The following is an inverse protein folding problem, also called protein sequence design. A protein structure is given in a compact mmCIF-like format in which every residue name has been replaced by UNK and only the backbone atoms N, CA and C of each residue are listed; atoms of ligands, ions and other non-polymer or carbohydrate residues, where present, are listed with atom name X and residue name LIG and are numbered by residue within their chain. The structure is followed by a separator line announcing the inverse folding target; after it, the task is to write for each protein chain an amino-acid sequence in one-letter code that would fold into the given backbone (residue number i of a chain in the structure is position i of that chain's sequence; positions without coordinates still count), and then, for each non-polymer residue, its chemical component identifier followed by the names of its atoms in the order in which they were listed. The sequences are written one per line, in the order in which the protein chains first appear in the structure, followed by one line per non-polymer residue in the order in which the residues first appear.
data_IF_465438557278
#
_entry.id   IF_465438557278
#
_cell.length_a   1.000
_cell.length_b   1.000
_cell.length_c   1.000
_cell.angle_alpha   90.00
_cell.angle_beta   90.00
_cell.angle_gamma   90.00
#
_symmetry.space_group_name_H-M   'P 1'
#
loop_
_entity.id
_entity.type
_entity.pdbx_description
1 polymer ?
#
# COMPACT_ATOMS: atom_id res chain seq x y z
N UNK A 1 50.15 34.50 59.19
CA UNK A 1 49.34 33.50 58.92
C UNK A 1 48.62 33.93 57.82
N UNK A 2 48.95 33.40 56.35
CA UNK A 2 48.33 33.96 55.36
C UNK A 2 47.60 32.64 55.01
N UNK A 3 46.30 32.31 54.67
CA UNK A 3 45.22 31.55 54.78
C UNK A 3 44.76 31.64 52.92
N UNK A 4 45.56 31.11 51.63
CA UNK A 4 45.42 30.39 50.73
C UNK A 4 44.23 29.69 50.42
N UNK A 5 43.13 30.65 50.73
CA UNK A 5 42.06 30.28 49.78
C UNK A 5 41.99 29.81 48.03
N UNK A 6 42.30 27.97 48.17
CA UNK A 6 42.68 27.29 46.71
C UNK A 6 40.65 27.48 45.87
N UNK A 7 40.56 28.36 45.41
CA UNK A 7 39.87 28.41 44.32
C UNK A 7 39.75 27.07 43.24
N UNK A 8 38.85 26.05 44.09
CA UNK A 8 38.59 25.01 42.99
C UNK A 8 37.94 25.41 41.90
N UNK A 9 38.27 25.53 41.01
CA UNK A 9 38.26 25.74 39.22
C UNK A 9 37.08 24.87 39.48
N UNK A 10 35.92 24.92 39.22
CA UNK A 10 34.94 24.49 38.53
C UNK A 10 35.02 24.05 37.40
N UNK A 11 35.37 22.67 36.45
CA UNK A 11 35.80 22.57 35.20
C UNK A 11 34.57 22.73 34.48
N UNK A 12 34.34 23.62 33.37
CA UNK A 12 32.41 23.67 32.94
C UNK A 12 32.15 22.64 32.47
N UNK A 13 30.65 22.15 33.02
CA UNK A 13 30.40 20.78 32.59
C UNK A 13 30.44 20.18 31.27
N UNK A 14 30.27 20.81 30.21
CA UNK A 14 30.24 20.56 28.84
C UNK A 14 32.00 20.19 28.21
N UNK A 15 32.71 20.55 29.46
CA UNK A 15 34.22 20.13 28.98
C UNK A 15 35.05 18.79 29.64
N UNK A 16 33.82 18.33 30.45
CA UNK A 16 34.01 17.49 30.85
C UNK A 16 34.52 15.99 29.54
N UNK A 17 35.64 15.01 29.86
CA UNK A 17 35.93 14.07 29.05
C UNK A 17 34.77 13.23 28.88
N UNK A 18 33.85 12.83 30.16
CA UNK A 18 32.66 12.05 30.51
C UNK A 18 31.34 12.76 29.60
N UNK A 19 31.46 14.10 29.44
CA UNK A 19 29.96 14.44 28.90
C UNK A 19 30.59 14.39 27.52
N UNK A 20 31.48 14.51 26.74
CA UNK A 20 31.69 14.40 25.61
C UNK A 20 31.50 12.66 24.94
N UNK A 21 31.75 11.23 25.65
CA UNK A 21 31.79 10.45 25.78
C UNK A 21 29.85 9.92 25.93
N UNK A 22 29.47 10.80 27.00
CA UNK A 22 27.81 10.30 27.13
C UNK A 22 26.95 11.37 25.97
N UNK A 23 27.53 12.28 25.10
CA UNK A 23 27.05 12.73 24.29
C UNK A 23 27.30 12.10 22.92
N UNK A 24 28.57 11.50 22.24
CA UNK A 24 28.61 10.68 21.10
C UNK A 24 27.63 9.54 21.22
N UNK A 25 27.79 8.97 22.77
CA UNK A 25 27.22 7.40 22.62
C UNK A 25 25.22 7.79 22.67
N UNK A 26 24.76 8.87 23.58
CA UNK A 26 23.27 9.34 22.74
C UNK A 26 23.05 9.51 21.34
N UNK A 27 24.04 10.24 20.76
CA UNK A 27 24.15 10.26 19.11
C UNK A 27 23.92 9.17 18.46
N UNK A 28 24.94 8.58 18.87
CA UNK A 28 24.99 7.13 18.14
C UNK A 28 23.71 6.09 18.03
N UNK A 29 23.31 6.03 19.66
CA UNK A 29 22.04 5.28 19.75
C UNK A 29 20.73 6.13 19.59
N UNK A 30 20.58 7.47 19.20
CA UNK A 30 19.51 8.32 18.76
C UNK A 30 19.87 7.90 16.67
N UNK A 31 20.89 7.81 16.40
CA UNK A 31 21.22 7.48 15.12
C UNK A 31 20.48 5.92 14.62
N UNK A 32 20.70 5.19 15.85
CA UNK A 32 20.32 3.83 15.72
C UNK A 32 19.21 3.72 15.36
N UNK A 33 18.46 4.05 16.35
CA UNK A 33 16.92 4.66 16.92
C UNK A 33 16.43 4.63 15.56
N UNK A 34 16.71 5.89 15.14
CA UNK A 34 16.33 6.51 13.81
C UNK A 34 15.97 5.24 12.38
N UNK A 35 17.69 4.93 12.37
CA UNK A 35 17.52 4.03 11.53
C UNK A 35 16.21 2.79 11.55
N UNK A 36 16.50 1.76 13.05
CA UNK A 36 15.55 0.96 13.25
C UNK A 36 14.15 1.26 12.98
N UNK A 37 13.61 2.61 12.93
CA UNK A 37 12.33 3.11 12.88
C UNK A 37 12.30 3.09 11.23
N UNK A 38 13.19 3.38 10.39
CA UNK A 38 12.87 4.37 9.34
C UNK A 38 12.79 3.45 8.63
N UNK A 39 13.66 1.91 8.64
CA UNK A 39 14.21 0.79 7.38
C UNK A 39 13.11 0.15 7.69
N UNK A 40 12.69 -0.50 8.76
CA UNK A 40 11.29 -1.59 8.22
C UNK A 40 9.79 -1.33 7.50
N UNK A 41 9.85 0.38 8.27
CA UNK A 41 8.27 0.82 7.71
C UNK A 41 8.54 0.78 6.57
N UNK A 42 9.77 1.22 5.65
CA UNK A 42 9.83 2.12 4.12
C UNK A 42 9.84 0.52 3.66
N UNK A 43 10.26 -0.46 3.83
CA UNK A 43 10.53 -2.12 3.30
C UNK A 43 8.99 -2.45 3.41
N UNK A 44 8.32 -2.26 4.64
CA UNK A 44 7.08 -3.01 4.67
C UNK A 44 6.22 -2.44 3.76
N UNK A 45 5.75 -1.08 3.66
CA UNK A 45 4.78 -0.87 2.82
C UNK A 45 5.66 -1.15 1.17
N UNK A 46 6.51 -0.83 0.86
CA UNK A 46 6.92 -1.52 -0.12
C UNK A 46 6.53 -3.18 -0.76
N UNK A 47 6.86 -3.41 0.37
CA UNK A 47 6.51 -5.40 0.21
C UNK A 47 5.23 -5.59 0.43
N UNK A 48 4.16 -4.63 1.08
CA UNK A 48 2.70 -5.04 0.64
C UNK A 48 2.33 -4.35 -0.23
N UNK A 49 2.67 -2.78 -0.91
CA UNK A 49 2.43 -2.70 -2.59
C UNK A 49 2.67 -3.49 -3.32
N UNK A 50 3.89 -4.18 -3.47
CA UNK A 50 4.47 -5.13 -4.48
C UNK A 50 3.75 -6.67 -4.45
N UNK A 51 2.89 -7.27 -3.68
CA UNK A 51 2.33 -7.98 -3.11
C UNK A 51 0.89 -8.19 -3.23
N UNK A 52 0.25 -6.86 -3.51
CA UNK A 52 -0.69 -6.51 -3.92
C UNK A 52 -1.15 -6.13 -5.32
N UNK A 53 -0.09 -5.38 -5.58
CA UNK A 53 0.56 -5.64 -7.02
C UNK A 53 0.28 -6.50 -7.60
N UNK A 54 0.80 -7.39 -7.27
CA UNK A 54 0.68 -8.52 -8.10
C UNK A 54 -0.37 -9.71 -7.84
N UNK A 55 -1.09 -9.51 -6.98
CA UNK A 55 -1.99 -9.92 -6.56
C UNK A 55 -3.15 -9.62 -7.04
N UNK A 56 -3.56 -8.01 -7.49
CA UNK A 56 -4.80 -8.02 -8.06
C UNK A 56 -4.66 -7.64 -9.62
N UNK A 57 -3.48 -7.72 -10.03
CA UNK A 57 -3.14 -8.07 -11.64
C UNK A 57 -3.36 -9.55 -11.93
N UNK A 58 -2.86 -10.39 -11.24
CA UNK A 58 -3.08 -11.89 -11.62
C UNK A 58 -4.59 -11.94 -11.55
N UNK A 59 -5.32 -11.95 -10.51
CA UNK A 59 -6.87 -11.82 -10.62
C UNK A 59 -7.70 -11.16 -11.23
N UNK A 60 -6.83 -9.37 -11.80
CA UNK A 60 -8.07 -9.28 -12.83
C UNK A 60 -7.65 -10.04 -14.38
N UNK A 61 -6.39 -10.70 -14.63
CA UNK A 61 -5.86 -10.98 -15.56
C UNK A 61 -6.43 -12.49 -15.80
N UNK A 62 -6.88 -13.18 -14.92
CA UNK A 62 -7.35 -14.76 -14.89
C UNK A 62 -8.67 -14.41 -15.13
N UNK A 63 -9.75 -12.69 -14.49
CA UNK A 63 -11.12 -12.61 -15.19
C UNK A 63 -10.88 -11.94 -16.83
N UNK A 64 -9.65 -11.10 -16.63
CA UNK A 64 -9.55 -10.58 -18.28
C UNK A 64 -9.44 -12.40 -19.78
N UNK A 65 -8.80 -13.21 -18.89
CA UNK A 65 -8.51 -14.50 -19.55
C UNK A 65 -9.90 -15.10 -19.73
N UNK A 66 -10.14 -15.28 -18.94
CA UNK A 66 -11.95 -16.22 -18.92
C UNK A 66 -12.66 -15.13 -19.89
N UNK A 67 -12.84 -14.39 -19.52
CA UNK A 67 -13.47 -13.06 -20.88
C UNK A 67 -13.32 -13.24 -22.03
N UNK A 68 -12.21 -13.90 -22.10
CA UNK A 68 -11.23 -13.62 -23.86
C UNK A 68 -11.48 -14.60 -24.90
N UNK A 69 -12.21 -16.05 -24.19
CA UNK A 69 -12.31 -17.28 -24.82
C UNK A 69 -13.59 -17.01 -25.69
N UNK A 70 -14.08 -15.78 -26.42
CA UNK A 70 -14.98 -15.57 -27.68
C UNK A 70 -15.49 -14.09 -27.12
N UNK A 71 -16.09 -13.65 -28.88
CA UNK A 71 -16.76 -12.70 -28.59
C UNK A 71 -18.50 -12.85 -27.99
N UNK A 72 -19.05 -13.52 -27.64
CA UNK A 72 -20.45 -14.22 -26.91
C UNK A 72 -19.72 -13.82 -25.23
N UNK A 73 -18.56 -14.13 -24.70
CA UNK A 73 -18.06 -13.21 -23.69
C UNK A 73 -17.82 -12.17 -23.21
N UNK A 74 -17.99 -11.20 -23.86
CA UNK A 74 -17.83 -9.71 -24.33
C UNK A 74 -18.92 -9.03 -24.37
N UNK A 75 -20.07 -9.83 -24.49
CA UNK A 75 -21.89 -9.38 -24.29
C UNK A 75 -21.93 -9.08 -22.61
N UNK A 76 -22.98 -8.25 -23.09
CA UNK A 76 -23.39 -7.99 -20.90
C UNK A 76 -24.00 -9.05 -20.25
N UNK A 77 -24.33 -10.16 -20.75
CA UNK A 77 -25.04 -11.37 -19.71
C UNK A 77 -23.79 -12.26 -19.85
N UNK A 78 -22.88 -12.08 -20.67
CA UNK A 78 -21.47 -13.19 -20.85
C UNK A 78 -20.59 -13.13 -19.47
N UNK A 79 -20.71 -11.47 -19.76
CA UNK A 79 -19.73 -10.72 -18.57
C UNK A 79 -19.91 -10.79 -16.81
N UNK A 80 -21.23 -10.56 -17.24
CA UNK A 80 -21.98 -11.18 -15.73
C UNK A 80 -21.59 -12.12 -15.63
N UNK A 81 -22.21 -13.35 -16.02
CA UNK A 81 -22.11 -14.29 -15.98
C UNK A 81 -20.43 -15.08 -15.27
N UNK A 82 -19.51 -14.88 -15.83
CA UNK A 82 -18.16 -15.13 -15.83
C UNK A 82 -17.75 -14.04 -14.66
N UNK A 83 -18.26 -12.89 -14.53
CA UNK A 83 -18.15 -12.53 -13.14
C UNK A 83 -18.94 -12.49 -12.12
N UNK A 84 -20.23 -13.55 -11.87
CA UNK A 84 -20.73 -14.16 -10.92
C UNK A 84 -20.16 -15.52 -10.80
N UNK A 85 -19.32 -16.67 -11.71
CA UNK A 85 -18.68 -17.55 -11.18
C UNK A 85 -17.29 -16.84 -11.04
N UNK A 86 -16.56 -16.06 -11.01
CA UNK A 86 -14.94 -16.30 -10.32
C UNK A 86 -15.41 -15.00 -9.03
N UNK A 87 -16.09 -14.00 -8.65
CA UNK A 87 -16.66 -13.34 -8.09
C UNK A 87 -16.03 -13.95 -6.31
N UNK A 88 -16.43 -14.98 -6.31
CA UNK A 88 -16.19 -15.90 -5.16
C UNK A 88 -14.61 -15.84 -4.63
N UNK A 89 -14.12 -16.16 -5.62
CA UNK A 89 -12.51 -16.13 -5.53
C UNK A 89 -11.81 -14.88 -5.75
N UNK A 90 -12.46 -13.51 -6.18
CA UNK A 90 -11.87 -12.73 -6.22
C UNK A 90 -12.45 -11.65 -5.03
N UNK A 91 -10.98 -11.27 -4.11
CA UNK A 91 -10.85 -10.27 -2.73
C UNK A 91 -10.99 -9.19 -2.59
N UNK A 92 -11.85 -8.43 -3.76
CA UNK A 92 -12.12 -7.14 -4.52
C UNK A 92 -13.37 -6.87 -4.33
N UNK A 93 -13.49 -5.55 -3.60
CA UNK A 93 -14.90 -4.74 -3.51
C UNK A 93 -15.53 -4.47 -4.39
N UNK A 94 -15.05 -4.44 -6.15
CA UNK A 94 -15.73 -3.94 -6.94
C UNK A 94 -15.06 -4.22 -8.54
N UNK A 95 -15.53 -4.83 -9.24
CA UNK A 95 -15.56 -5.70 -10.84
C UNK A 95 -16.39 -4.54 -11.74
N UNK A 96 -15.53 -4.06 -12.78
CA UNK A 96 -16.23 -3.70 -14.16
C UNK A 96 -15.81 -4.28 -14.98
N UNK A 97 -16.76 -4.17 -15.96
CA UNK A 97 -16.10 -5.11 -17.42
C UNK A 97 -16.97 -3.80 -18.62
N UNK A 98 -15.86 -3.94 -19.41
CA UNK A 98 -16.09 -2.96 -19.98
C UNK A 98 -15.84 -3.32 -21.81
N UNK A 99 -16.49 -2.92 -22.77
CA UNK A 99 -16.41 -3.06 -24.08
C UNK A 99 -15.38 -2.30 -24.23
N UNK A 100 -14.38 -2.34 -25.94
CA UNK A 100 -13.26 -1.45 -26.49
C UNK A 100 -13.71 -0.40 -26.71
N UNK A 101 -14.53 0.48 -26.67
CA UNK A 101 -15.04 1.87 -26.39
C UNK A 101 -15.19 2.55 -24.70
N UNK A 102 -15.34 1.58 -23.77
CA UNK A 102 -15.76 1.64 -22.52
C UNK A 102 -16.45 1.83 -21.59
N UNK A 103 -17.46 1.20 -22.64
CA UNK A 103 -18.98 1.17 -22.03
C UNK A 103 -19.17 0.17 -21.19
N UNK A 104 -19.59 0.20 -19.92
CA UNK A 104 -19.53 -0.72 -19.18
C UNK A 104 -20.82 -2.02 -19.35
N UNK A 105 -20.34 -2.96 -19.77
CA UNK A 105 -20.58 -4.17 -19.73
C UNK A 105 -21.45 -4.77 -18.43
N UNK A 106 -21.19 -5.12 -17.82
CA UNK A 106 -21.23 -5.25 -15.73
C UNK A 106 -20.16 -4.58 -15.19
N UNK A 107 -21.22 -4.51 -13.71
CA UNK A 107 -20.38 -3.54 -12.63
C UNK A 107 -20.75 -4.34 -11.27
N UNK A 108 -20.37 -5.04 -10.66
CA UNK A 108 -20.32 -5.71 -9.48
C UNK A 108 -19.43 -4.70 -8.07
N UNK A 109 -20.33 -4.23 -7.38
CA UNK A 109 -19.59 -3.46 -5.97
C UNK A 109 -20.43 -4.37 -4.48
N UNK A 110 -19.43 -5.18 -4.08
CA UNK A 110 -19.34 -5.76 -2.59
C UNK A 110 -20.58 -6.82 -2.85
N UNK A 111 -20.36 -7.52 -4.26
CA UNK A 111 -20.64 -8.86 -4.85
C UNK A 111 -22.29 -8.68 -5.50
N UNK A 112 -22.39 -7.31 -5.37
CA UNK A 112 -24.08 -7.22 -6.06
C UNK A 112 -23.46 -6.48 -7.49
N UNK A 113 -24.49 -7.09 -8.21
CA UNK A 113 -24.63 -6.06 -9.60
C UNK A 113 -25.75 -4.54 -9.64
N UNK A 114 -24.67 -4.00 -9.96
CA UNK A 114 -25.33 -2.34 -10.37
C UNK A 114 -25.80 -1.72 -11.61
N UNK A 115 -27.01 -2.37 -11.48
CA UNK A 115 -27.61 -2.10 -13.41
C UNK A 115 -28.05 -0.73 -13.53
N UNK A 116 -27.43 -0.01 -12.33
CA UNK A 116 -27.89 1.59 -13.17
C UNK A 116 -26.48 2.40 -13.48
N UNK A 117 -25.49 1.94 -13.56
CA UNK A 117 -23.69 2.02 -14.28
C UNK A 117 -23.97 1.05 -15.74
N UNK A 118 -24.74 0.26 -15.42
CA UNK A 118 -24.22 -1.00 -16.97
C UNK A 118 -25.31 0.01 -18.63
N UNK A 119 -24.63 -0.11 -19.00
CA UNK A 119 -24.56 0.82 -20.77
C UNK A 119 -24.39 2.27 -20.15
N UNK A 120 -23.59 2.51 -19.27
CA UNK A 120 -22.66 4.21 -19.21
C UNK A 120 -21.13 3.77 -19.59
N UNK A 121 -20.46 5.15 -19.88
CA UNK A 121 -18.99 4.78 -19.98
C UNK A 121 -18.52 4.88 -18.69
N UNK A 122 -17.66 4.05 -18.64
CA UNK A 122 -16.35 4.34 -17.59
C UNK A 122 -15.15 5.13 -18.14
N UNK A 123 -14.75 6.33 -17.74
CA UNK A 123 -14.36 6.72 -18.24
C UNK A 123 -12.95 7.02 -16.72
N UNK A 124 -12.20 5.53 -16.06
CA UNK A 124 -11.20 6.03 -15.06
C UNK A 124 -9.82 5.63 -15.51
N UNK A 125 -9.12 6.95 -15.31
CA UNK A 125 -7.54 7.05 -15.77
C UNK A 125 -7.34 4.86 -16.13
N UNK A 126 -7.58 4.26 -15.20
CA UNK A 126 -6.58 2.83 -15.14
C UNK A 126 -7.36 1.97 -16.15
N UNK A 127 -8.95 2.23 -16.27
CA UNK A 127 -9.30 1.99 -17.30
C UNK A 127 -9.22 2.14 -18.98
N UNK A 128 -9.17 3.27 -19.21
CA UNK A 128 -8.39 4.03 -20.27
C UNK A 128 -7.12 3.35 -20.95
N UNK A 129 -6.30 3.11 -19.79
CA UNK A 129 -5.08 2.88 -20.04
C UNK A 129 -4.86 1.45 -20.22
N UNK A 130 -5.63 0.53 -19.64
CA UNK A 130 -6.27 -0.82 -20.22
C UNK A 130 -6.46 -0.76 -21.85
N UNK A 131 -7.63 -0.15 -21.84
CA UNK A 131 -8.06 -0.48 -23.53
C UNK A 131 -6.99 -0.15 -24.51
N UNK A 132 -6.14 0.88 -23.99
CA UNK A 132 -5.19 1.03 -24.82
C UNK A 132 -3.90 -0.06 -24.67
N UNK A 133 -4.24 -1.17 -24.16
CA UNK A 133 -3.10 -2.60 -24.14
C UNK A 133 -2.35 -2.67 -23.24
N UNK A 134 -2.40 -1.67 -21.71
CA UNK A 134 -1.65 -1.55 -21.00
C UNK A 134 -1.71 -2.12 -19.36
N UNK A 135 -1.45 -2.91 -18.66
CA UNK A 135 -1.41 -3.23 -17.42
C UNK A 135 -1.41 -2.10 -16.48
N UNK A 136 -2.00 -1.84 -15.89
CA UNK A 136 -2.40 -0.64 -14.78
C UNK A 136 -2.73 -1.19 -13.68
N UNK A 137 -1.86 -0.69 -12.45
CA UNK A 137 -1.55 -1.00 -11.02
C UNK A 137 -1.44 0.54 -10.24
N UNK A 138 -2.44 0.92 -9.13
CA UNK A 138 -2.43 2.13 -8.69
C UNK A 138 -2.70 1.51 -6.74
N UNK A 139 -2.14 1.72 -6.05
CA UNK A 139 -2.52 2.38 -4.45
C UNK A 139 -1.88 2.99 -3.86
N UNK A 140 -2.88 3.78 -3.21
CA UNK A 140 -3.20 4.70 -2.31
C UNK A 140 -3.24 4.38 -0.75
N UNK A 141 -2.11 4.43 0.29
CA UNK A 141 -2.67 4.82 1.73
C UNK A 141 -3.31 5.78 1.88
N UNK A 142 -4.45 5.51 2.60
CA UNK A 142 -5.14 6.88 3.58
C UNK A 142 -6.37 6.36 4.45
N UNK A 143 -6.68 6.86 5.58
CA UNK A 143 -7.68 7.15 6.59
C UNK A 143 -7.08 5.52 7.31
N UNK A 144 -6.06 4.99 7.29
CA UNK A 144 -6.02 3.98 7.67
C UNK A 144 -6.22 2.14 6.65
N UNK A 145 -6.20 2.49 5.66
CA UNK A 145 -7.04 1.62 4.93
C UNK A 145 -5.78 1.77 3.44
N UNK A 146 -5.70 1.12 2.59
CA UNK A 146 -5.50 0.89 1.13
C UNK A 146 -6.87 0.83 0.19
N UNK A 147 -6.50 1.82 -0.52
CA UNK A 147 -7.31 1.93 -1.88
C UNK A 147 -6.80 1.31 -3.23
N UNK A 148 -6.46 -0.15 -3.55
CA UNK A 148 -6.13 -0.42 -4.85
C UNK A 148 -7.09 -0.78 -5.84
N UNK A 149 -6.28 -0.09 -6.68
CA UNK A 149 -7.37 -0.03 -8.71
C UNK A 149 -6.44 -0.98 -9.05
N UNK A 150 -6.74 -1.97 -9.90
CA UNK A 150 -5.80 -2.60 -11.10
C UNK A 150 -6.87 -2.39 -12.03
N UNK A 151 -6.62 -2.03 -13.56
CA UNK A 151 -7.13 -2.56 -14.76
C UNK A 151 -6.20 -3.56 -15.46
N UNK A 152 -6.98 -4.07 -16.50
CA UNK A 152 -6.04 -4.98 -17.26
C UNK A 152 -7.26 -5.34 -18.53
N UNK A 153 -6.11 -5.30 -19.84
CA UNK A 153 -6.94 -5.30 -21.11
C UNK A 153 -7.31 -6.80 -21.34
N UNK A 154 -8.99 -7.19 -22.09
CA UNK A 154 -9.19 -8.29 -22.50
C UNK A 154 -8.84 -7.95 -23.85
N UNK A 155 -7.88 -9.20 -24.30
CA UNK A 155 -7.05 -9.62 -25.06
C UNK A 155 -7.90 -10.61 -26.02
N UNK A 156 -8.07 -10.76 -27.46
CA UNK A 156 -8.32 -11.90 -28.05
C UNK A 156 -7.36 -11.87 -29.49
N UNK A 157 -7.02 -12.78 -30.01
CA UNK A 157 -6.27 -12.95 -31.26
C UNK A 157 -6.02 -11.38 -31.35
N UNK A 158 -4.79 -10.98 -30.28
CA UNK A 158 -3.64 -9.38 -30.51
C UNK A 158 -4.55 -8.17 -30.67
N UNK A 159 -5.88 -8.57 -30.12
CA UNK A 159 -6.76 -6.95 -30.21
C UNK A 159 -7.39 -7.19 -29.11
N UNK A 160 -7.63 -5.84 -28.40
CA UNK A 160 -8.52 -5.46 -27.15
C UNK A 160 -9.67 -5.58 -27.29
N UNK A 161 -10.38 -6.01 -26.78
CA UNK A 161 -12.12 -6.45 -27.07
C UNK A 161 -12.56 -5.56 -25.96
N UNK A 162 -11.68 -5.10 -24.89
CA UNK A 162 -12.50 -4.51 -23.78
C UNK A 162 -11.36 -4.85 -22.45
N UNK A 163 -11.89 -4.10 -21.58
CA UNK A 163 -10.72 -4.23 -20.09
C UNK A 163 -11.76 -4.28 -19.12
N UNK A 164 -10.98 -5.30 -17.67
CA UNK A 164 -11.22 -5.52 -16.82
C UNK A 164 -10.68 -4.14 -15.91
N UNK A 165 -11.56 -3.78 -14.72
CA UNK A 165 -11.22 -3.21 -13.27
C UNK A 165 -11.87 -3.82 -12.47
N UNK A 166 -10.87 -3.27 -11.21
CA UNK A 166 -10.86 -4.04 -10.25
C UNK A 166 -10.38 -3.23 -9.09
N UNK A 167 -11.03 -2.60 -7.85
CA UNK A 167 -11.07 -2.05 -6.93
C UNK A 167 -11.02 -3.16 -5.98
N UNK A 168 -10.35 -2.65 -4.74
CA UNK A 168 -10.57 -2.75 -3.51
C UNK A 168 -9.99 -1.95 -2.21
N UNK A 169 -10.92 -1.80 -1.35
CA UNK A 169 -10.75 -1.11 -0.30
C UNK A 169 -10.26 -2.38 1.40
N UNK A 170 -8.67 -2.17 1.24
CA UNK A 170 -8.51 -2.94 2.29
C UNK A 170 -8.14 -2.09 3.88
N UNK A 171 -8.94 -2.07 4.60
CA UNK A 171 -8.82 -1.53 5.89
C UNK A 171 -7.87 -2.41 7.09
N UNK A 172 -7.87 -4.14 6.71
CA UNK A 172 -7.22 -4.74 7.27
C UNK A 172 -5.83 -4.61 7.06
N UNK A 173 -5.46 -4.50 6.17
CA UNK A 173 -3.95 -4.60 5.99
C UNK A 173 -3.28 -3.01 6.40
N UNK A 174 -4.13 -2.02 6.20
CA UNK A 174 -3.97 -1.01 6.58
C UNK A 174 -3.96 -1.16 8.20
N UNK A 175 -4.68 -1.33 9.27
CA UNK A 175 -4.78 -1.54 10.38
C UNK A 175 -3.62 -2.21 11.04
N UNK A 176 -3.03 -3.43 10.02
CA UNK A 176 -2.04 -4.00 10.43
C UNK A 176 -0.56 -3.08 10.49
N UNK A 177 -0.74 -2.40 8.98
CA UNK A 177 0.93 -1.48 8.83
C UNK A 177 0.36 -0.21 10.13
N UNK A 178 -0.18 -0.14 10.54
CA UNK A 178 -0.47 1.25 11.48
C UNK A 178 -0.13 0.39 12.94
N UNK A 179 -0.66 -1.20 13.21
CA UNK A 179 -0.45 -1.52 14.09
C UNK A 179 1.12 -1.69 14.24
N UNK A 180 2.08 -1.94 13.62
CA UNK A 180 3.54 -2.28 13.73
C UNK A 180 4.27 -0.40 13.41
N UNK A 181 3.65 0.60 13.29
CA UNK A 181 4.06 1.54 13.05
C UNK A 181 3.83 2.33 14.71
N UNK A 182 2.90 1.82 14.92
CA UNK A 182 2.73 2.21 16.52
C UNK A 182 3.78 1.32 17.61
N UNK A 183 3.99 -0.18 17.28
CA UNK A 183 4.50 -0.85 17.91
C UNK A 183 6.01 -0.11 17.75
N UNK A 184 6.80 0.12 17.07
CA UNK A 184 7.72 0.58 16.62
C UNK A 184 7.86 1.87 17.39
N UNK A 185 7.36 2.83 17.35
CA UNK A 185 6.96 3.82 17.69
C UNK A 185 7.18 3.89 19.66
N UNK A 186 6.80 2.68 20.13
CA UNK A 186 6.16 2.41 21.50
C UNK A 186 8.13 2.11 21.93
N UNK A 187 8.80 0.85 21.17
CA UNK A 187 9.95 0.12 21.27
C UNK A 187 10.94 0.98 21.54
N UNK A 188 11.09 2.40 20.28
CA UNK A 188 11.89 3.63 20.15
C UNK A 188 11.90 4.19 21.83
N UNK A 189 10.87 4.62 22.00
CA UNK A 189 10.44 5.50 23.16
C UNK A 189 11.04 4.91 24.51
N UNK A 190 11.07 3.45 24.99
CA UNK A 190 11.63 2.54 25.81
C UNK A 190 12.97 2.50 25.39
N UNK A 191 13.42 2.30 24.49
CA UNK A 191 14.82 2.19 24.07
C UNK A 191 15.62 3.14 24.66
N UNK A 192 15.17 4.91 24.04
CA UNK A 192 15.68 6.00 24.38
C UNK A 192 15.62 6.27 26.02
N UNK A 193 14.36 5.89 26.56
CA UNK A 193 14.58 6.24 27.89
C UNK A 193 15.63 5.43 28.72
N UNK A 194 15.46 4.27 28.34
CA UNK A 194 16.73 3.23 29.01
C UNK A 194 18.13 3.46 28.65
N UNK A 195 18.18 4.29 27.03
CA UNK A 195 19.48 5.01 27.09
C UNK A 195 19.87 5.90 28.04
N UNK A 196 19.13 7.00 28.14
CA UNK A 196 19.35 8.11 28.70
C UNK A 196 19.77 7.48 29.93
N UNK A 197 18.68 6.72 31.23
CA UNK A 197 18.99 6.42 32.19
C UNK A 197 20.36 5.35 32.60
N UNK A 198 20.78 5.23 31.49
CA UNK A 198 21.98 4.59 31.50
C UNK A 198 23.33 5.36 31.02
N UNK A 199 22.92 6.59 30.35
CA UNK A 199 24.12 7.27 30.25
C UNK A 199 24.13 8.36 31.35
N UNK A 200 23.53 8.49 32.01
CA UNK A 200 23.90 9.14 33.63
C UNK A 200 24.53 8.98 34.75
#
# INVERSE_FOLDING_TARGET
MDKGSGAVRRVPFWRSLQTKFALTYIVIVAAVLILLNTYPLVVSEKLAYQSKQASMLNQASVLASALATGPEALTAEGATRTVELLRGSLGVTRVVVTDPNGLVLCDFQDGVGRADTAGRYALFWELVTALRGNNVFRSEYGDGAFRSRAAVPITYRSMTQGAVYLYEYDAEQGALLQGIQTNLRFISIVICMVSLVMGV
#
